data_IF_197778001251
#
_entry.id   IF_197778001251
#
_cell.length_a   1.000
_cell.length_b   1.000
_cell.length_c   1.000
_cell.angle_alpha   90.00
_cell.angle_beta   90.00
_cell.angle_gamma   90.00
#
_symmetry.space_group_name_H-M   'P 1'
#
loop_
_entity.id
_entity.type
_entity.pdbx_description
1 polymer ?
#
# COMPACT_ATOMS: atom_id res chain seq x y z
N UNK A 1 -12.49 -32.43 -13.40
CA UNK A 1 -12.51 -30.89 -13.29
C UNK A 1 -13.73 -30.59 -13.32
N UNK A 2 -14.76 -29.92 -12.27
CA UNK A 2 -15.68 -29.10 -12.17
C UNK A 2 -15.75 -27.59 -12.37
N UNK A 3 -15.21 -26.75 -11.83
CA UNK A 3 -15.36 -25.68 -12.03
C UNK A 3 -13.43 -25.29 -11.78
N UNK A 4 -12.80 -24.14 -13.05
CA UNK A 4 -11.88 -23.83 -13.22
C UNK A 4 -12.47 -22.22 -12.94
N UNK A 5 -11.06 -21.72 -11.85
CA UNK A 5 -10.84 -20.56 -11.34
C UNK A 5 -9.99 -19.46 -12.54
N UNK A 6 -10.26 -18.52 -13.02
CA UNK A 6 -8.96 -17.85 -13.72
C UNK A 6 -8.92 -16.71 -13.40
N UNK A 7 -7.71 -15.86 -12.56
CA UNK A 7 -7.07 -14.76 -12.24
C UNK A 7 -6.12 -13.90 -12.83
N UNK A 8 -6.65 -13.99 -14.50
CA UNK A 8 -6.12 -13.61 -15.10
C UNK A 8 -7.12 -12.62 -15.80
N UNK A 9 -6.25 -11.29 -16.49
CA UNK A 9 -6.33 -10.39 -17.19
C UNK A 9 -5.83 -9.80 -18.68
N UNK A 10 -6.28 -9.35 -19.28
CA UNK A 10 -6.29 -8.48 -20.72
C UNK A 10 -7.36 -7.51 -20.62
N UNK A 11 -6.62 -6.17 -20.96
CA UNK A 11 -7.65 -5.19 -21.80
C UNK A 11 -7.96 -5.43 -22.76
N UNK A 12 -9.22 -4.32 -22.96
CA UNK A 12 -9.99 -4.51 -24.35
C UNK A 12 -10.16 -5.65 -24.99
N UNK A 13 -10.55 -7.12 -24.74
CA UNK A 13 -11.03 -7.82 -25.57
C UNK A 13 -11.70 -8.93 -24.78
N UNK A 14 -12.92 -9.34 -25.64
CA UNK A 14 -14.31 -9.76 -25.40
C UNK A 14 -14.05 -10.99 -25.51
N UNK A 15 -14.68 -11.60 -26.68
CA UNK A 15 -14.34 -12.83 -27.46
C UNK A 15 -12.89 -13.40 -27.96
N UNK A 16 -12.34 -12.58 -28.74
CA UNK A 16 -10.84 -12.96 -29.27
C UNK A 16 -9.96 -13.52 -28.76
N UNK A 17 -9.95 -13.89 -27.63
CA UNK A 17 -8.45 -14.29 -27.00
C UNK A 17 -8.83 -15.67 -26.45
N UNK A 18 -7.45 -16.39 -26.99
CA UNK A 18 -7.03 -17.48 -26.46
C UNK A 18 -8.02 -18.52 -25.18
N UNK A 19 -8.12 -17.84 -24.16
CA UNK A 19 -8.76 -18.65 -22.73
C UNK A 19 -10.02 -18.19 -22.96
N UNK A 20 -10.59 -17.52 -23.92
CA UNK A 20 -12.48 -17.08 -24.15
C UNK A 20 -12.34 -18.83 -25.34
N UNK A 21 -11.98 -18.93 -26.01
CA UNK A 21 -11.94 -19.97 -26.34
C UNK A 21 -12.14 -21.29 -26.04
N UNK A 22 -11.00 -21.44 -25.43
CA UNK A 22 -10.79 -22.58 -24.42
C UNK A 22 -11.88 -22.72 -23.49
N UNK A 23 -11.97 -22.18 -22.96
CA UNK A 23 -13.42 -21.81 -21.35
C UNK A 23 -14.38 -21.93 -22.24
N UNK A 24 -15.11 -21.80 -23.07
CA UNK A 24 -16.42 -21.69 -23.86
C UNK A 24 -16.18 -23.17 -24.07
N UNK A 25 -15.62 -24.03 -25.01
CA UNK A 25 -15.33 -25.46 -25.19
C UNK A 25 -15.41 -26.55 -23.42
N UNK A 26 -15.16 -25.40 -22.38
CA UNK A 26 -15.01 -26.24 -21.14
C UNK A 26 -16.08 -25.98 -20.81
N UNK A 27 -17.30 -25.01 -20.84
CA UNK A 27 -18.51 -24.51 -20.51
C UNK A 27 -19.43 -25.45 -21.20
N UNK A 28 -19.19 -25.90 -22.40
CA UNK A 28 -20.13 -26.66 -23.58
C UNK A 28 -20.37 -28.23 -22.62
N UNK A 29 -18.89 -28.47 -21.77
CA UNK A 29 -19.26 -29.71 -21.64
C UNK A 29 -19.24 -29.90 -19.96
N UNK A 30 -20.03 -28.93 -19.56
CA UNK A 30 -20.43 -28.83 -18.21
C UNK A 30 -19.58 -28.61 -16.83
N UNK A 31 -18.58 -27.85 -17.57
CA UNK A 31 -17.56 -26.87 -16.45
C UNK A 31 -17.37 -25.55 -16.02
N UNK A 32 -17.47 -25.46 -15.16
CA UNK A 32 -17.75 -23.90 -14.47
C UNK A 32 -16.61 -22.99 -14.85
N UNK A 33 -16.24 -21.95 -15.28
CA UNK A 33 -15.41 -21.04 -14.99
C UNK A 33 -15.72 -19.80 -14.55
N UNK A 34 -14.92 -19.60 -13.56
CA UNK A 34 -15.15 -18.33 -13.18
C UNK A 34 -13.66 -17.58 -13.23
N UNK A 35 -13.84 -16.12 -13.84
CA UNK A 35 -12.74 -15.34 -13.91
C UNK A 35 -13.10 -13.86 -13.37
N UNK A 36 -11.77 -13.26 -13.27
CA UNK A 36 -11.87 -11.89 -12.56
C UNK A 36 -11.79 -11.08 -13.37
N UNK A 37 -13.10 -9.89 -13.28
CA UNK A 37 -13.45 -8.98 -14.37
C UNK A 37 -11.85 -7.95 -13.93
N UNK A 38 -11.17 -7.82 -13.90
CA UNK A 38 -10.36 -6.78 -13.89
C UNK A 38 -9.89 -6.09 -12.50
N UNK A 39 -8.93 -5.23 -12.90
CA UNK A 39 -8.30 -4.80 -11.46
C UNK A 39 -8.27 -3.08 -12.46
N UNK A 40 -8.56 -3.04 -14.17
CA UNK A 40 -8.37 -1.70 -14.58
C UNK A 40 -9.36 -0.29 -14.35
N UNK A 41 -9.15 0.51 -13.07
CA UNK A 41 -10.42 1.88 -13.30
C UNK A 41 -10.43 2.58 -14.40
N UNK A 42 -9.72 2.80 -15.38
CA UNK A 42 -9.74 3.72 -16.39
C UNK A 42 -11.06 3.41 -17.13
N UNK A 43 -11.64 2.63 -17.57
CA UNK A 43 -13.25 2.12 -18.02
C UNK A 43 -13.92 1.85 -17.04
N UNK A 44 -14.19 2.75 -16.09
CA UNK A 44 -15.19 2.04 -15.25
C UNK A 44 -15.78 0.75 -15.22
N UNK A 45 -17.15 0.94 -13.97
CA UNK A 45 -17.41 -0.35 -13.65
C UNK A 45 -18.22 -1.26 -15.30
N UNK A 46 -18.11 -0.78 -15.94
CA UNK A 46 -18.40 -1.50 -17.05
C UNK A 46 -17.48 -2.05 -18.29
N UNK A 47 -16.16 -1.55 -17.89
CA UNK A 47 -15.31 -2.29 -18.33
C UNK A 47 -14.99 -3.51 -17.77
N UNK A 48 -15.44 -5.29 -18.36
CA UNK A 48 -14.58 -6.23 -18.48
C UNK A 48 -13.56 -6.51 -19.04
N UNK A 49 -12.46 -7.28 -18.49
CA UNK A 49 -11.39 -7.56 -19.41
C UNK A 49 -11.67 -9.24 -19.95
N UNK A 50 -10.81 -9.43 -20.81
CA UNK A 50 -10.40 -10.99 -21.00
C UNK A 50 -9.81 -11.78 -19.83
N UNK A 51 -10.58 -13.16 -19.58
CA UNK A 51 -11.56 -13.80 -20.32
C UNK A 51 -13.17 -13.84 -19.56
N UNK A 52 -13.43 -12.49 -18.19
CA UNK A 52 -14.40 -12.51 -17.51
C UNK A 52 -15.85 -12.13 -18.82
N UNK A 53 -15.86 -11.14 -19.69
CA UNK A 53 -16.39 -10.93 -20.61
C UNK A 53 -17.12 -11.82 -21.70
N UNK A 54 -16.44 -13.27 -21.30
CA UNK A 54 -16.68 -14.62 -22.14
C UNK A 54 -18.38 -15.18 -22.14
N UNK A 55 -18.97 -15.73 -23.29
CA UNK A 55 -20.52 -15.94 -22.92
C UNK A 55 -20.00 -17.69 -21.72
N UNK A 56 -21.18 -17.20 -20.92
CA UNK A 56 -21.09 -18.33 -19.98
C UNK A 56 -20.01 -18.71 -18.64
N UNK A 57 -19.19 -17.24 -18.69
CA UNK A 57 -17.89 -17.65 -17.24
C UNK A 57 -19.05 -16.89 -16.70
N UNK A 58 -18.34 -16.52 -15.40
CA UNK A 58 -18.91 -15.78 -14.25
C UNK A 58 -17.69 -14.52 -13.99
N UNK A 59 -18.00 -14.06 -13.76
CA UNK A 59 -16.98 -12.63 -14.28
C UNK A 59 -17.48 -12.17 -12.36
N UNK A 60 -16.34 -12.01 -11.92
CA UNK A 60 -16.25 -11.83 -10.54
C UNK A 60 -15.59 -10.15 -10.20
N UNK A 61 -16.26 -9.54 -9.45
CA UNK A 61 -15.66 -7.91 -9.03
C UNK A 61 -15.27 -8.18 -7.92
N UNK A 62 -14.40 -7.39 -7.46
CA UNK A 62 -13.58 -7.48 -5.99
C UNK A 62 -14.50 -6.15 -5.71
N UNK A 63 -14.92 -6.32 -4.05
CA UNK A 63 -15.59 -5.32 -3.49
C UNK A 63 -14.51 -4.92 -1.93
N UNK A 64 -14.80 -4.28 -1.28
CA UNK A 64 -14.06 -3.61 0.04
C UNK A 64 -15.41 -4.23 1.43
N UNK A 65 -14.46 -5.29 2.15
CA UNK A 65 -15.72 -5.69 2.91
C UNK A 65 -15.34 -4.62 4.51
N UNK A 66 -16.75 -4.07 4.83
CA UNK A 66 -16.71 -3.56 5.92
C UNK A 66 -15.93 -3.13 7.07
N UNK A 67 -15.14 -4.41 7.36
CA UNK A 67 -13.94 -5.05 8.09
C UNK A 67 -13.40 -5.82 7.70
N UNK A 68 -12.19 -5.70 7.64
CA UNK A 68 -10.64 -5.85 7.31
C UNK A 68 -9.50 -5.96 8.59
N UNK A 69 -8.81 -7.66 8.45
CA UNK A 69 -7.74 -7.80 9.03
C UNK A 69 -6.41 -7.48 8.18
N UNK A 70 -6.05 -6.55 9.20
CA UNK A 70 -4.61 -5.66 8.93
C UNK A 70 -3.55 -6.19 10.36
N UNK A 71 -2.92 -6.30 10.18
CA UNK A 71 -1.50 -5.96 11.11
C UNK A 71 -1.69 -4.57 11.09
N UNK A 72 -1.14 -4.39 12.78
CA UNK A 72 -0.94 -3.08 13.23
C UNK A 72 0.40 -2.84 13.95
N UNK A 73 0.74 -1.24 13.57
CA UNK A 73 1.90 -1.03 14.88
C UNK A 73 1.27 0.05 15.72
N UNK A 74 2.26 0.41 17.09
CA UNK A 74 1.72 1.44 17.59
C UNK A 74 2.74 2.35 17.77
N UNK A 75 2.32 3.68 18.23
CA UNK A 75 3.48 4.75 18.11
C UNK A 75 2.88 5.40 19.68
N UNK A 76 3.91 5.38 20.26
CA UNK A 76 3.41 6.16 21.54
C UNK A 76 4.04 7.65 21.59
N UNK A 77 3.61 8.69 22.22
CA UNK A 77 3.69 9.90 22.34
C UNK A 77 3.34 10.42 23.90
N UNK A 78 4.26 11.54 24.10
CA UNK A 78 3.65 12.25 25.49
C UNK A 78 2.56 13.02 25.22
N UNK A 79 1.47 12.52 25.70
CA UNK A 79 0.03 13.77 25.90
C UNK A 79 0.19 14.98 26.72
N UNK A 80 -0.76 15.74 26.86
CA UNK A 80 -0.96 17.07 27.00
C UNK A 80 -0.86 16.81 28.64
N UNK A 81 -1.21 16.03 29.17
CA UNK A 81 -1.23 16.20 30.78
C UNK A 81 -0.22 14.74 31.44
N UNK A 82 0.70 14.84 30.77
CA UNK A 82 1.73 14.15 31.35
C UNK A 82 1.93 12.67 31.30
N UNK A 83 0.71 12.00 30.46
CA UNK A 83 0.76 10.69 31.10
C UNK A 83 1.28 9.75 29.08
N UNK A 84 1.84 8.93 29.15
CA UNK A 84 1.93 8.77 27.38
C UNK A 84 0.49 8.06 27.09
N UNK A 85 0.52 8.54 25.61
CA UNK A 85 -0.66 7.49 24.95
C UNK A 85 -0.19 6.84 23.86
N UNK A 86 -0.65 5.76 23.61
CA UNK A 86 -0.40 5.22 22.17
C UNK A 86 -1.33 5.39 21.17
N UNK A 87 -1.12 5.10 20.20
CA UNK A 87 -1.98 5.48 18.80
C UNK A 87 -1.68 3.47 18.03
N UNK A 88 -2.90 3.34 18.19
CA UNK A 88 -3.00 1.71 17.16
C UNK A 88 -3.22 2.16 15.61
N UNK A 89 -2.47 2.09 14.63
CA UNK A 89 -2.74 2.19 13.31
C UNK A 89 -2.55 0.72 12.43
N UNK A 90 -3.62 0.79 11.81
CA UNK A 90 -3.40 -0.39 10.63
C UNK A 90 -2.41 0.35 9.37
N UNK A 91 -1.38 -0.97 9.18
CA UNK A 91 -0.89 -0.63 7.99
C UNK A 91 -0.99 -1.54 6.75
N UNK A 92 -0.63 -0.92 5.45
CA UNK A 92 -0.61 -1.70 4.31
C UNK A 92 -0.45 -2.83 4.45
N UNK A 93 -0.48 -4.03 3.45
CA UNK A 93 -0.12 -4.91 2.76
C UNK A 93 1.65 -5.59 3.84
N UNK A 94 1.45 -6.61 4.36
CA UNK A 94 3.04 -7.36 4.81
C UNK A 94 4.16 -7.58 3.59
N UNK A 95 5.05 -6.44 3.32
CA UNK A 95 5.76 -6.66 2.28
C UNK A 95 6.97 -7.87 3.21
N UNK A 96 7.66 -9.09 2.21
CA UNK A 96 8.62 -9.32 2.43
C UNK A 96 9.51 -9.01 3.32
N UNK A 97 10.46 -7.53 3.34
CA UNK A 97 10.88 -6.82 3.58
C UNK A 97 10.94 -6.50 5.00
N UNK A 98 9.42 -7.12 5.80
CA UNK A 98 9.32 -6.63 7.20
C UNK A 98 9.56 -8.34 7.78
N UNK A 99 9.84 -9.41 7.04
CA UNK A 99 9.76 -10.85 7.73
C UNK A 99 11.12 -10.46 8.47
N UNK A 100 11.36 -10.86 9.63
CA UNK A 100 12.22 -10.96 10.59
C UNK A 100 12.66 -9.74 11.27
N UNK A 101 12.07 -8.61 10.72
CA UNK A 101 12.79 -6.69 11.65
C UNK A 101 11.29 -6.77 12.50
N UNK A 102 12.20 -6.37 13.11
CA UNK A 102 11.55 -5.57 14.54
C UNK A 102 12.32 -4.29 14.98
N UNK A 103 10.72 -3.48 15.04
CA UNK A 103 10.88 -2.20 14.95
C UNK A 103 10.00 -1.71 16.72
N UNK A 104 10.50 -1.57 17.48
CA UNK A 104 10.72 -0.95 19.09
C UNK A 104 11.51 -0.44 19.47
N UNK A 105 10.65 0.43 20.25
CA UNK A 105 11.30 1.50 21.26
C UNK A 105 11.98 2.46 20.04
N UNK A 106 11.56 2.11 18.68
CA UNK A 106 12.45 3.44 17.17
C UNK A 106 12.22 4.66 17.06
N UNK A 107 12.74 5.67 17.54
CA UNK A 107 12.13 6.95 17.37
C UNK A 107 11.66 7.17 15.95
N UNK A 108 9.76 7.84 15.83
CA UNK A 108 9.43 8.45 14.59
C UNK A 108 9.68 9.82 14.44
N UNK A 109 10.25 10.23 13.10
CA UNK A 109 10.42 11.69 12.48
C UNK A 109 9.88 11.48 11.13
N UNK A 110 9.64 12.82 11.04
CA UNK A 110 9.63 13.55 9.50
C UNK A 110 10.97 13.41 8.96
N UNK A 111 10.66 13.09 7.61
CA UNK A 111 11.90 13.07 6.38
C UNK A 111 11.73 14.45 5.78
N UNK A 112 12.63 15.48 6.14
CA UNK A 112 12.14 17.00 6.29
C UNK A 112 13.48 17.12 4.66
N UNK A 113 12.96 17.91 3.79
CA UNK A 113 13.75 18.29 2.60
C UNK A 113 14.01 19.57 3.01
N UNK A 114 14.90 20.38 1.97
CA UNK A 114 15.42 21.24 2.10
C UNK A 114 14.35 22.84 2.07
N UNK A 115 13.45 22.49 1.93
CA UNK A 115 11.75 23.63 2.20
C UNK A 115 11.15 22.88 3.76
N UNK A 116 11.58 22.08 4.17
CA UNK A 116 10.75 21.65 5.49
C UNK A 116 9.67 21.01 5.36
N UNK A 117 9.87 20.49 3.71
CA UNK A 117 8.56 19.86 3.40
C UNK A 117 8.63 18.12 3.55
N UNK A 118 7.60 16.98 4.02
CA UNK A 118 8.11 16.03 3.94
C UNK A 118 8.20 15.02 2.79
N UNK A 119 8.11 15.41 1.76
CA UNK A 119 7.79 15.02 0.48
C UNK A 119 8.67 13.79 0.15
N UNK A 120 8.35 12.59 -0.41
CA UNK A 120 9.03 11.19 -0.71
C UNK A 120 9.70 11.42 -1.36
N UNK A 121 9.54 12.45 -2.44
CA UNK A 121 10.80 11.93 -3.88
C UNK A 121 11.93 13.45 -3.84
N UNK A 122 11.82 14.18 -2.41
CA UNK A 122 13.06 15.10 -2.46
C UNK A 122 14.04 14.65 -0.82
N UNK A 123 15.25 14.68 -1.99
CA UNK A 123 16.20 14.21 -0.31
C UNK A 123 16.10 14.61 0.91
N UNK A 124 16.64 13.91 1.73
CA UNK A 124 16.37 14.14 3.33
C UNK A 124 17.04 14.86 3.97
N UNK A 125 17.30 15.92 4.62
CA UNK A 125 17.95 17.04 5.25
C UNK A 125 18.22 17.30 6.36
N UNK A 126 17.55 16.49 7.33
CA UNK A 126 17.20 16.76 8.51
C UNK A 126 18.00 14.95 9.34
N UNK A 127 18.23 14.67 10.58
CA UNK A 127 18.89 13.71 10.79
C UNK A 127 17.69 12.19 11.24
N UNK A 128 17.63 11.34 10.55
CA UNK A 128 16.90 10.38 10.76
C UNK A 128 17.52 9.15 10.51
N UNK A 129 19.00 9.24 10.73
CA UNK A 129 20.28 8.07 11.20
C UNK A 129 19.00 7.04 12.04
N UNK A 130 18.87 5.59 11.63
CA UNK A 130 18.52 4.44 12.87
C UNK A 130 17.23 4.97 13.38
N UNK A 131 16.18 5.85 12.68
CA UNK A 131 14.76 6.48 13.20
C UNK A 131 13.94 5.72 11.82
N UNK A 132 12.68 5.71 12.47
CA UNK A 132 11.64 5.76 11.44
C UNK A 132 11.28 6.90 11.27
N UNK A 133 11.02 7.27 10.10
CA UNK A 133 10.88 8.64 8.88
C UNK A 133 9.43 8.07 8.36
N UNK A 134 9.28 9.08 8.57
CA UNK A 134 7.15 9.27 7.74
C UNK A 134 7.34 10.50 6.84
N UNK A 135 7.29 9.86 5.64
CA UNK A 135 7.16 10.75 4.11
C UNK A 135 5.53 11.00 4.01
N UNK A 136 5.61 11.97 3.00
CA UNK A 136 3.69 11.91 1.97
C UNK A 136 4.54 11.19 0.50
N UNK A 137 3.23 10.83 0.38
CA UNK A 137 3.27 10.19 -1.30
C UNK A 137 3.07 11.62 -1.87
N UNK A 138 4.22 11.14 -3.11
CA UNK A 138 4.09 12.07 -3.96
C UNK A 138 4.83 11.56 -5.59
N UNK A 139 5.04 12.13 -6.96
CA UNK A 139 5.04 11.80 -8.07
C UNK A 139 5.66 10.45 -8.75
N UNK A 140 6.95 10.36 -7.14
CA UNK A 140 8.19 9.20 -7.78
C UNK A 140 7.80 7.96 -7.30
N UNK A 141 8.30 7.17 -7.14
CA UNK A 141 8.24 5.51 -7.02
C UNK A 141 8.36 5.27 -5.45
N UNK A 142 8.06 4.15 -5.02
CA UNK A 142 8.30 4.07 -3.31
C UNK A 142 9.67 3.07 -3.60
N UNK A 143 9.80 3.02 -4.25
CA UNK A 143 11.20 2.41 -4.94
C UNK A 143 12.30 4.03 -4.49
N UNK A 144 11.95 4.98 -5.13
CA UNK A 144 12.90 5.71 -4.83
C UNK A 144 12.90 6.52 -3.47
N UNK A 145 11.64 6.64 -3.18
CA UNK A 145 11.53 7.06 -1.69
C UNK A 145 12.04 5.88 -0.40
N UNK A 146 12.32 4.87 -1.07
CA UNK A 146 12.97 3.96 0.05
C UNK A 146 14.36 4.33 -0.41
N UNK A 147 15.32 4.21 -1.24
CA UNK A 147 16.53 4.56 -1.48
C UNK A 147 16.89 5.81 -0.83
N UNK A 148 16.10 6.92 -1.01
CA UNK A 148 16.12 7.94 -0.57
C UNK A 148 16.43 8.11 1.41
N UNK A 149 15.23 7.55 1.95
CA UNK A 149 15.53 7.10 3.23
C UNK A 149 16.49 6.18 3.54
N UNK A 150 17.04 5.45 2.64
CA UNK A 150 18.09 4.30 2.80
C UNK A 150 19.62 4.75 3.19
N UNK A 151 19.85 6.20 1.89
CA UNK A 151 20.77 7.43 1.80
C UNK A 151 21.03 7.96 3.20
N UNK A 152 19.65 8.21 3.56
CA UNK A 152 19.80 8.94 4.91
C UNK A 152 19.97 7.93 6.05
N UNK A 153 19.65 6.78 5.98
CA UNK A 153 20.25 5.71 7.25
C UNK A 153 19.28 5.71 8.19
N UNK A 154 18.10 5.99 7.90
CA UNK A 154 16.86 5.77 8.08
C UNK A 154 16.10 3.76 8.57
N UNK A 155 16.00 3.54 9.67
CA UNK A 155 15.98 1.76 9.95
C UNK A 155 14.59 1.73 9.21
N UNK A 156 13.63 2.20 9.24
CA UNK A 156 12.34 2.02 8.78
C UNK A 156 11.45 3.56 7.72
N UNK A 157 10.73 3.16 6.83
CA UNK A 157 10.01 3.85 6.49
C UNK A 157 8.16 4.09 6.41
N UNK A 158 7.63 5.32 6.86
CA UNK A 158 6.61 5.09 6.56
C UNK A 158 5.86 6.12 5.79
N UNK A 159 4.92 5.74 4.79
CA UNK A 159 4.73 6.66 4.01
C UNK A 159 2.99 7.33 4.16
N UNK A 160 2.31 8.24 4.21
CA UNK A 160 1.13 8.40 4.41
C UNK A 160 0.88 9.13 2.39
N UNK A 161 -0.24 8.66 2.55
CA UNK A 161 -0.88 8.51 0.72
C UNK A 161 -1.58 10.22 0.81
N UNK A 162 -1.84 10.15 -0.10
CA UNK A 162 -2.47 11.30 -0.50
C UNK A 162 -3.73 11.33 -0.77
N UNK A 163 -4.00 10.16 -1.28
CA UNK A 163 -5.23 9.37 -2.18
C UNK A 163 -5.96 8.47 -0.87
N UNK A 164 -7.16 8.10 -0.25
CA UNK A 164 -8.05 7.75 0.54
C UNK A 164 -8.19 6.17 -0.14
N UNK A 165 -6.75 5.55 0.34
CA UNK A 165 -7.02 3.72 -0.30
C UNK A 165 -6.35 3.01 1.17
N UNK A 166 -7.63 2.23 1.65
CA UNK A 166 -8.17 1.99 2.76
C UNK A 166 -6.50 0.43 2.37
N UNK A 167 -6.46 -0.10 1.16
CA UNK A 167 -5.24 -1.07 1.27
C UNK A 167 -4.67 -0.38 0.22
N UNK A 168 -3.37 0.27 0.44
CA UNK A 168 -2.75 0.69 -0.55
C UNK A 168 -1.57 -0.23 -0.05
N UNK A 169 -0.73 -1.01 -1.21
CA UNK A 169 0.71 -1.71 -1.43
C UNK A 169 1.62 -1.32 -1.62
N UNK A 170 2.86 -1.06 -0.73
CA UNK A 170 4.19 -0.50 -1.13
C UNK A 170 4.46 -1.56 -2.68
N UNK A 171 4.82 -1.01 -2.96
CA UNK A 171 5.77 -1.78 -4.27
C UNK A 171 7.13 -1.65 -5.01
N UNK A 172 7.95 -2.24 -4.41
CA UNK A 172 9.62 -2.02 -5.14
C UNK A 172 9.69 -2.18 -6.65
N UNK A 173 9.88 -1.76 -7.00
CA UNK A 173 10.45 -2.18 -8.84
C UNK A 173 11.64 -2.18 -8.99
N UNK A 174 12.87 -1.78 -7.73
CA UNK A 174 13.74 -2.35 -7.78
C UNK A 174 14.02 -2.75 -6.13
N UNK A 175 15.26 -3.55 -5.95
CA UNK A 175 15.51 -3.75 -4.86
C UNK A 175 16.26 -2.92 -3.90
N UNK A 176 15.29 -2.76 -2.89
CA UNK A 176 15.71 -1.87 -1.64
C UNK A 176 15.44 -2.73 -0.46
N UNK A 177 16.82 -2.86 0.40
CA UNK A 177 16.49 -3.66 1.79
C UNK A 177 16.02 -2.71 2.94
N UNK A 178 14.77 -1.54 2.42
CA UNK A 178 14.50 -1.01 3.84
C UNK A 178 12.96 -1.63 3.84
N UNK A 179 12.55 -1.88 5.41
CA UNK A 179 11.12 -2.21 5.56
C UNK A 179 9.93 -1.04 5.50
N UNK A 180 9.53 -1.12 4.53
CA UNK A 180 8.12 -0.03 4.40
C UNK A 180 6.77 -0.05 4.69
N UNK A 181 6.36 0.55 5.17
CA UNK A 181 4.48 1.05 5.09
C UNK A 181 3.86 1.93 4.14
N UNK A 182 2.71 1.69 3.73
CA UNK A 182 2.23 2.81 3.52
C UNK A 182 0.95 2.85 5.04
N UNK A 183 0.01 4.08 4.93
CA UNK A 183 -0.71 4.17 6.25
C UNK A 183 -2.10 5.38 5.04
N UNK A 184 -3.18 5.81 5.81
CA UNK A 184 -4.15 6.86 5.00
C UNK A 184 -3.77 8.17 5.11
N UNK A 185 -3.78 8.60 4.62
CA UNK A 185 -3.87 10.39 4.68
C UNK A 185 -4.30 10.96 6.54
N UNK A 186 -5.84 9.99 6.63
CA UNK A 186 -6.17 10.36 7.99
C UNK A 186 -5.62 9.83 9.50
N UNK A 187 -4.58 8.70 9.00
CA UNK A 187 -3.43 8.43 9.87
C UNK A 187 -2.03 9.36 9.95
N UNK A 188 -1.93 9.75 8.48
CA UNK A 188 -0.50 10.79 8.66
C UNK A 188 -0.75 12.04 9.10
N UNK A 189 -2.53 12.48 8.72
CA UNK A 189 -2.50 13.92 9.69
C UNK A 189 -2.29 13.57 11.08
N UNK A 190 -2.72 12.60 11.42
CA UNK A 190 -2.84 12.37 13.37
C UNK A 190 -0.92 12.42 13.74
N UNK A 191 -1.05 11.21 13.13
CA UNK A 191 0.83 11.47 13.22
C UNK A 191 1.70 13.01 12.95
N UNK A 192 1.57 13.63 11.95
CA UNK A 192 1.36 14.81 12.04
C UNK A 192 1.18 16.08 12.92
N UNK A 193 0.21 16.25 13.43
CA UNK A 193 -0.24 16.57 14.61
C UNK A 193 0.44 16.84 15.72
N UNK A 194 0.71 15.19 15.95
CA UNK A 194 1.49 14.55 16.84
C UNK A 194 2.83 14.93 17.22
N UNK A 195 3.66 15.36 16.01
CA UNK A 195 4.94 15.10 15.53
C UNK A 195 5.10 17.28 15.48
N UNK A 196 4.14 17.92 15.15
CA UNK A 196 4.64 19.02 15.20
C UNK A 196 3.70 19.96 16.53
N UNK A 197 2.66 19.27 17.31
CA UNK A 197 2.73 19.55 18.88
C UNK A 197 4.04 19.28 19.75
N UNK A 198 4.75 18.08 19.74
CA UNK A 198 5.49 17.95 20.33
C UNK A 198 6.25 19.10 19.86
N UNK A 199 7.26 19.97 21.46
CA UNK A 199 8.08 20.68 20.78
C UNK A 199 8.98 20.36 20.52
N UNK A 200 9.78 21.14 19.04
CA UNK A 200 10.66 21.13 18.28
C UNK A 200 11.23 19.42 17.72
N UNK A 201 10.74 18.99 16.33
CA UNK A 201 11.48 18.05 15.53
C UNK A 201 11.30 16.92 16.97
N UNK A 202 10.67 16.26 18.00
CA UNK A 202 10.87 16.01 18.75
C UNK A 202 10.01 14.05 17.99
N UNK A 203 11.41 13.31 18.10
CA UNK A 203 11.23 11.75 18.35
C UNK A 203 9.90 11.64 18.83
N UNK A 204 9.07 10.68 18.16
CA UNK A 204 8.15 9.69 19.45
C UNK A 204 8.68 8.65 19.73
#
# INVERSE_FOLDING_TARGET
MNVINMSLFSDGTWDDNLYTGIGNRLVQKGVMVVASAGNTRSGGLGMLGAPAGASGFIAVASAILPELYSLTFNVTYPSTDGTNTTLTMMRSEVEESFIGTNVTDVPLVRGLNADGADLMCSPIVNDVRGKVVLMQSDDCSYSDAAKLALEAEASFLIIYDTEDSLVSRVTYFEEVNLPSMVITPGDGGRLLGILNSTAAGSVL
#
